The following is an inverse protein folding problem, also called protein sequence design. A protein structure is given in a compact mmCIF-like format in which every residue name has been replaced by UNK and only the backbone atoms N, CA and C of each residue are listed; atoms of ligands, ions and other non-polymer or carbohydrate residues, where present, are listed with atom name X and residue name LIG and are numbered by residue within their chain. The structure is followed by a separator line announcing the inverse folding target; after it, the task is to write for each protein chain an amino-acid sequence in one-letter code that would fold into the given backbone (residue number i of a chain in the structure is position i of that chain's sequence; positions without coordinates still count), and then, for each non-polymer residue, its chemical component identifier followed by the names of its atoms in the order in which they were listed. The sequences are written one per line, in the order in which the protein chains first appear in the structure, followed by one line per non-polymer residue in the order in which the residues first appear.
data_IF_041750315441
#
_entry.id   IF_041750315441
#
_cell.length_a   1.000
_cell.length_b   1.000
_cell.length_c   1.000
_cell.angle_alpha   90.00
_cell.angle_beta   90.00
_cell.angle_gamma   90.00
#
_symmetry.space_group_name_H-M   'P 1'
#
loop_
_entity.id
_entity.type
_entity.pdbx_description
1 polymer ?
#
# COMPACT_ATOMS: atom_id res chain seq x y z
N UNK A 1 -19.84 5.00 9.25
CA UNK A 1 -19.30 6.22 8.47
C UNK A 1 -17.59 5.95 8.58
N UNK A 2 -17.07 5.33 7.59
CA UNK A 2 -15.87 5.13 7.47
C UNK A 2 -14.87 6.31 7.63
N UNK A 3 -14.44 7.45 8.55
CA UNK A 3 -13.40 8.74 9.04
C UNK A 3 -12.29 8.26 7.95
N UNK A 4 -11.92 9.18 8.08
CA UNK A 4 -10.12 9.64 7.70
C UNK A 4 -9.65 8.05 8.50
N UNK A 5 -9.91 8.10 9.69
CA UNK A 5 -9.62 6.99 10.87
C UNK A 5 -9.46 5.54 10.46
N UNK A 6 -10.55 4.74 9.15
CA UNK A 6 -10.41 3.93 8.78
C UNK A 6 -9.39 3.85 7.41
N UNK A 7 -9.46 4.89 6.66
CA UNK A 7 -8.39 4.75 5.67
C UNK A 7 -6.76 4.86 6.32
N UNK A 8 -6.76 5.62 7.41
CA UNK A 8 -5.61 5.50 8.31
C UNK A 8 -5.52 4.04 8.61
N UNK A 9 -6.02 3.49 9.02
CA UNK A 9 -6.20 2.10 9.82
C UNK A 9 -5.79 1.12 8.51
N UNK A 10 -6.59 1.44 7.60
CA UNK A 10 -6.36 0.12 6.32
C UNK A 10 -4.91 0.40 5.73
N UNK A 11 -4.32 1.44 5.61
CA UNK A 11 -3.08 1.97 4.72
C UNK A 11 -1.89 1.62 6.08
N UNK A 12 -2.04 1.48 7.17
CA UNK A 12 -1.32 1.12 8.31
C UNK A 12 -1.44 -0.48 7.87
N UNK A 13 -2.28 -0.99 8.00
CA UNK A 13 -2.29 -2.70 7.88
C UNK A 13 -1.32 -3.08 6.60
N UNK A 14 -1.69 -2.30 5.62
CA UNK A 14 -1.21 -2.43 4.40
C UNK A 14 0.82 -1.98 4.30
N UNK A 15 0.87 -1.35 5.23
CA UNK A 15 2.29 -0.50 5.15
C UNK A 15 3.00 -1.72 6.07
N UNK A 16 2.72 -2.37 7.04
CA UNK A 16 2.88 -3.08 7.74
C UNK A 16 3.11 -4.57 6.45
N UNK A 17 2.52 -4.67 6.49
CA UNK A 17 2.67 -6.13 4.89
C UNK A 17 3.45 -5.86 4.41
N UNK A 18 3.52 -5.17 3.33
CA UNK A 18 4.28 -4.25 2.41
C UNK A 18 5.68 -4.44 3.47
N UNK A 19 6.10 -3.93 4.23
CA UNK A 19 7.65 -3.86 5.33
C UNK A 19 7.70 -5.15 5.50
N UNK A 20 7.03 -6.24 5.26
CA UNK A 20 7.25 -7.66 5.96
C UNK A 20 7.68 -8.87 4.51
N UNK A 21 7.07 -8.38 3.45
CA UNK A 21 7.41 -9.06 2.25
C UNK A 21 8.87 -9.11 2.43
N UNK A 22 9.88 -8.27 2.01
CA UNK A 22 11.25 -8.54 1.87
C UNK A 22 11.27 -9.95 2.81
N UNK A 23 11.00 -10.02 3.71
CA UNK A 23 11.14 -11.62 5.12
C UNK A 23 10.35 -12.50 4.75
N UNK A 24 9.29 -12.58 3.78
CA UNK A 24 8.65 -13.71 3.16
C UNK A 24 8.14 -13.91 2.43
N UNK A 25 8.60 -13.10 1.08
CA UNK A 25 8.34 -13.53 -0.15
C UNK A 25 8.62 -14.88 -0.92
N UNK A 26 7.53 -15.67 -1.11
CA UNK A 26 8.36 -16.90 -2.15
C UNK A 26 9.09 -16.64 -3.15
N UNK A 27 9.89 -16.98 -3.98
CA UNK A 27 10.25 -16.62 -4.58
C UNK A 27 9.33 -17.03 -6.02
N UNK A 28 8.65 -15.75 -6.84
CA UNK A 28 7.96 -16.07 -8.20
C UNK A 28 9.23 -16.48 -8.95
N UNK A 29 9.29 -17.78 -9.92
CA UNK A 29 9.76 -18.28 -10.37
C UNK A 29 10.21 -17.54 -11.92
N UNK A 30 9.98 -16.66 -12.27
CA UNK A 30 9.89 -15.47 -13.35
C UNK A 30 10.90 -14.39 -12.88
N UNK A 31 11.22 -13.72 -11.36
CA UNK A 31 11.31 -12.51 -11.23
C UNK A 31 12.98 -12.90 -10.22
N UNK A 32 14.00 -12.90 -11.28
CA UNK A 32 15.42 -13.66 -10.46
C UNK A 32 15.82 -12.55 -9.75
N UNK A 33 16.52 -13.91 -8.38
CA UNK A 33 17.45 -13.39 -7.55
C UNK A 33 18.08 -11.87 -7.26
N UNK A 34 18.44 -12.10 -8.51
CA UNK A 34 19.30 -10.34 -9.34
C UNK A 34 18.02 -9.07 -8.74
N UNK A 35 16.87 -9.02 -8.87
CA UNK A 35 16.15 -8.12 -8.77
C UNK A 35 15.83 -7.90 -7.16
N UNK A 36 15.73 -8.80 -6.12
CA UNK A 36 15.86 -8.83 -4.93
C UNK A 36 17.29 -8.12 -4.19
N UNK A 37 18.29 -8.64 -4.91
CA UNK A 37 19.89 -8.08 -4.80
C UNK A 37 20.12 -6.51 -5.43
N UNK A 38 19.35 -6.20 -6.01
CA UNK A 38 19.72 -4.49 -6.28
C UNK A 38 18.65 -3.61 -5.90
N UNK A 39 17.46 -4.41 -6.22
CA UNK A 39 16.64 -3.00 -5.70
C UNK A 39 15.64 -3.56 -4.38
N UNK A 40 15.73 -5.02 -3.93
CA UNK A 40 14.19 -5.77 -3.06
C UNK A 40 14.56 -5.59 -1.56
N UNK A 41 15.16 -4.11 -1.08
CA UNK A 41 15.44 -4.07 0.73
C UNK A 41 14.53 -2.97 0.89
N UNK A 42 15.80 -1.75 0.28
CA UNK A 42 15.56 -0.48 0.12
C UNK A 42 14.23 0.60 -0.24
N UNK A 43 13.74 -0.49 -1.79
CA UNK A 43 12.56 -0.45 -2.12
C UNK A 43 11.72 -0.66 -1.46
N UNK A 44 11.16 -1.46 -1.12
CA UNK A 44 10.39 -2.35 0.16
C UNK A 44 9.86 -0.96 1.32
N UNK A 45 11.19 -0.52 1.91
CA UNK A 45 10.84 0.20 2.91
C UNK A 45 10.51 1.73 2.58
N UNK A 46 11.25 2.33 1.71
CA UNK A 46 10.81 3.40 1.02
C UNK A 46 9.22 3.26 0.52
N UNK A 47 8.42 2.17 0.05
CA UNK A 47 6.86 1.85 -0.60
C UNK A 47 6.47 2.16 1.15
N UNK A 48 6.66 1.54 1.90
CA UNK A 48 6.26 0.99 3.60
C UNK A 48 5.92 2.57 3.67
N UNK A 49 6.98 3.23 4.06
CA UNK A 49 7.18 4.53 4.43
C UNK A 49 5.98 5.66 4.11
N UNK A 50 5.95 5.45 2.39
CA UNK A 50 5.26 6.32 1.48
C UNK A 50 3.78 6.27 1.73
N UNK A 51 3.32 4.66 1.97
CA UNK A 51 1.99 4.22 2.80
C UNK A 51 1.82 4.90 3.76
N UNK A 52 2.50 4.79 4.97
CA UNK A 52 2.44 5.20 6.07
C UNK A 52 2.23 6.44 6.40
N UNK A 53 3.30 7.22 5.39
CA UNK A 53 2.98 8.67 5.54
C UNK A 53 1.16 9.13 5.18
N UNK A 54 0.90 8.28 4.32
CA UNK A 54 -0.28 8.61 3.24
C UNK A 54 -1.40 7.80 4.91
N UNK A 55 -1.12 6.93 5.01
CA UNK A 55 -1.78 6.47 6.71
C UNK A 55 -1.91 8.06 7.90
N UNK A 56 -0.44 8.26 7.95
CA UNK A 56 -0.41 9.69 8.67
C UNK A 56 -1.26 11.14 8.63
N UNK A 57 -1.44 11.04 7.16
CA UNK A 57 -2.63 12.60 6.79
C UNK A 57 -3.31 11.45 5.59
N UNK A 58 -4.11 10.93 5.86
CA UNK A 58 -5.62 10.29 5.19
C UNK A 58 -6.03 11.10 4.68
N UNK A 59 -6.05 12.52 4.76
CA UNK A 59 -6.79 13.80 4.14
C UNK A 59 -6.29 13.55 2.60
N UNK A 60 -4.97 14.15 2.72
CA UNK A 60 -4.23 13.72 1.44
C UNK A 60 -4.13 12.49 0.79
N UNK A 61 -4.45 11.38 1.26
CA UNK A 61 -4.34 10.24 0.18
C UNK A 61 -5.36 10.04 -0.63
N UNK A 62 -5.18 9.86 -1.81
CA UNK A 62 -6.12 9.40 -2.83
C UNK A 62 -5.99 8.04 -3.07
N UNK A 63 -7.11 7.35 -3.51
CA UNK A 63 -7.43 6.10 -4.45
C UNK A 63 -6.72 5.93 -5.12
N UNK A 64 -6.37 6.93 -6.51
CA UNK A 64 -4.99 7.00 -7.79
C UNK A 64 -3.66 6.79 -6.98
N UNK A 65 -3.94 7.78 -5.81
CA UNK A 65 -2.30 7.40 -4.90
C UNK A 65 -2.08 5.77 -4.66
N UNK A 66 -2.70 5.43 -3.74
CA UNK A 66 -2.84 4.21 -3.48
C UNK A 66 -2.71 2.82 -4.66
N UNK A 67 -3.39 3.43 -5.86
CA UNK A 67 -3.00 2.51 -7.00
C UNK A 67 -1.52 2.14 -7.79
N UNK A 68 -1.23 3.51 -7.37
CA UNK A 68 0.36 3.85 -7.77
C UNK A 68 0.93 2.84 -7.16
N UNK A 69 1.04 2.81 -5.83
CA UNK A 69 2.04 2.32 -4.60
C UNK A 69 1.70 0.91 -4.62
N UNK A 70 0.76 0.04 -4.95
CA UNK A 70 -0.37 -1.02 -5.26
C UNK A 70 0.45 -1.58 -6.50
N UNK A 71 0.56 -1.04 -7.38
CA UNK A 71 1.14 -0.89 -9.01
C UNK A 71 2.42 -1.46 -8.79
N UNK A 72 3.49 -0.66 -8.23
CA UNK A 72 4.82 -0.45 -7.31
C UNK A 72 5.33 -1.99 -7.06
N UNK A 73 4.53 -1.79 -5.62
CA UNK A 73 4.78 -2.98 -5.18
C UNK A 73 4.36 -4.14 -5.72
N UNK A 74 3.60 -4.31 -7.06
CA UNK A 74 3.38 -5.39 -7.51
C UNK A 74 4.91 -5.90 -8.81
N UNK A 75 4.99 -4.54 -9.32
CA UNK A 75 6.28 -4.48 -10.24
C UNK A 75 7.18 -4.73 -9.33
N UNK A 76 7.38 -5.03 -8.05
CA UNK A 76 8.64 -5.29 -7.69
C UNK A 76 8.79 -6.95 -7.27
N UNK A 77 7.20 -7.64 -7.35
CA UNK A 77 7.62 -9.00 -7.23
C UNK A 77 6.99 -9.46 -5.96
N UNK A 78 5.73 -9.00 -5.44
CA UNK A 78 5.07 -8.96 -4.27
C UNK A 78 3.69 -8.46 -4.68
N UNK A 79 2.77 -9.79 -3.78
CA UNK A 79 1.37 -9.16 -3.81
C UNK A 79 1.13 -8.89 -2.48
N UNK A 80 0.27 -8.27 -1.92
CA UNK A 80 -0.11 -8.38 -0.51
C UNK A 80 -1.31 -9.08 -1.01
N UNK A 81 -1.70 -9.51 0.75
CA UNK A 81 -3.00 -10.29 0.98
C UNK A 81 -4.21 -9.58 0.14
N UNK A 82 -4.75 -10.37 -0.51
CA UNK A 82 -5.52 -9.55 -1.50
C UNK A 82 -6.89 -9.24 -0.46
N UNK A 83 -6.99 -9.69 0.88
CA UNK A 83 -8.34 -9.00 1.70
C UNK A 83 -7.80 -7.47 2.18
N UNK A 84 -6.14 -7.39 2.46
CA UNK A 84 -5.59 -6.40 3.21
C UNK A 84 -5.93 -5.02 1.57
N UNK A 85 -5.44 -5.68 0.55
CA UNK A 85 -6.09 -4.45 -0.81
C UNK A 85 -7.57 -4.26 -0.57
N UNK A 86 -8.10 -5.35 -0.69
CA UNK A 86 -9.13 -5.28 -0.63
C UNK A 86 -10.35 -3.99 0.08
N UNK A 87 -9.46 -4.02 1.94
CA UNK A 87 -9.58 -3.51 2.66
C UNK A 87 -9.36 -2.12 2.38
N UNK A 88 -8.32 -1.57 2.10
CA UNK A 88 -7.31 -0.60 1.87
C UNK A 88 -8.69 0.18 0.07
N UNK A 89 -9.19 -0.58 -0.49
CA UNK A 89 -10.25 0.08 -1.54
C UNK A 89 -11.19 0.44 -0.75
N UNK A 90 -11.68 -0.48 -0.24
CA UNK A 90 -13.37 -0.11 0.37
C UNK A 90 -13.33 1.00 1.28
N UNK A 91 -12.13 1.57 1.99
CA UNK A 91 -11.81 2.26 3.22
C UNK A 91 -12.05 3.45 2.55
N UNK A 92 -11.15 3.35 1.14
CA UNK A 92 -11.20 4.62 -0.09
C UNK A 92 -13.02 5.00 0.23
N UNK A 93 -13.60 3.90 -0.97
CA UNK A 93 -15.38 4.15 -1.28
C UNK A 93 -16.28 4.24 -0.08
N UNK A 94 -15.57 4.03 0.96
CA UNK A 94 -16.57 4.10 2.04
C UNK A 94 -16.56 5.91 2.90
N UNK A 95 -15.74 6.48 2.43
CA UNK A 95 -15.12 7.72 2.56
C UNK A 95 -16.19 8.87 2.36
N UNK A 96 -16.55 9.37 3.11
CA UNK A 96 -17.68 10.32 2.60
C UNK A 96 -17.20 11.63 1.31
N UNK A 97 -17.91 12.08 0.56
CA UNK A 97 -16.89 12.62 -0.69
C UNK A 97 -17.45 14.08 0.26
N UNK A 98 -16.38 14.51 0.75
CA UNK A 98 -16.46 15.98 0.72
C UNK A 98 -16.39 16.72 -0.60
N UNK A 99 -18.09 16.93 -0.70
CA UNK A 99 -18.09 18.25 -1.74
C UNK A 99 -17.53 19.15 -1.34
N UNK A 100 -16.47 19.71 -2.04
CA UNK A 100 -15.95 21.70 -1.73
C UNK A 100 -17.25 21.97 -1.99
N UNK A 101 -17.31 23.26 -0.98
CA UNK A 101 -18.24 24.26 -0.96
C UNK A 101 -18.07 24.79 -2.26
N UNK A 102 -18.41 25.03 -3.19
CA UNK A 102 -18.69 26.11 -3.89
C UNK A 102 -18.83 27.32 -3.57
#
# INVERSE_FOLDING_TARGET
MASDNHVAAALTAYATEVGAVPASSPIWPGISLLRKQIFGAPAWRNLAAEIEALAANPRAATYQGFERIQYQVWELGASPAEEIAIGVATAFLQRPYIRPKL
#
